data_IF_784536687604
#
_entry.id   IF_784536687604
#
_cell.length_a   1.000
_cell.length_b   1.000
_cell.length_c   1.000
_cell.angle_alpha   90.00
_cell.angle_beta   90.00
_cell.angle_gamma   90.00
#
_symmetry.space_group_name_H-M   'P 1'
#
loop_
_entity.id
_entity.type
_entity.pdbx_description
1 polymer ?
#
# COMPACT_ATOMS: atom_id res chain seq x y z
N UNK A 1 -3.05 9.28 16.67
CA UNK A 1 -3.72 9.45 15.81
C UNK A 1 -4.25 8.17 15.58
N UNK A 2 -4.86 8.03 14.66
CA UNK A 2 -5.94 6.56 14.52
C UNK A 2 -5.77 6.33 12.82
N UNK A 3 -4.99 5.06 12.70
CA UNK A 3 -4.86 4.52 11.49
C UNK A 3 -5.95 4.06 10.81
N UNK A 4 -6.73 4.48 9.85
CA UNK A 4 -8.05 3.46 9.23
C UNK A 4 -7.85 3.38 7.96
N UNK A 5 -6.82 3.92 7.19
CA UNK A 5 -6.48 3.11 5.74
C UNK A 5 -4.56 2.65 5.90
N UNK A 6 -4.54 1.53 5.07
CA UNK A 6 -3.13 1.59 5.22
C UNK A 6 -2.16 1.02 3.56
N UNK A 7 -1.80 1.62 3.19
CA UNK A 7 -1.62 1.66 1.99
C UNK A 7 -0.41 1.06 1.45
N UNK A 8 -0.41 0.29 0.03
CA UNK A 8 1.05 0.06 0.02
C UNK A 8 1.34 0.02 -1.58
N UNK A 9 3.16 0.27 -1.42
CA UNK A 9 3.03 0.71 -2.80
C UNK A 9 4.01 -0.55 -3.33
N UNK A 10 3.62 -1.24 -3.94
CA UNK A 10 4.12 -2.35 -4.25
C UNK A 10 3.86 -3.71 -3.68
N UNK A 11 3.27 -4.53 -4.25
CA UNK A 11 2.38 -6.19 -3.82
C UNK A 11 2.96 -7.36 -4.55
N UNK A 12 4.11 -7.24 -4.26
CA UNK A 12 5.19 -8.61 -4.20
C UNK A 12 5.33 -9.13 -2.69
N UNK A 13 6.03 -10.09 -2.50
CA UNK A 13 6.46 -11.03 -1.46
C UNK A 13 6.03 -10.51 -0.41
N UNK A 14 6.76 -9.61 0.32
CA UNK A 14 6.70 -8.67 1.40
C UNK A 14 5.60 -7.97 1.59
N UNK A 15 5.57 -7.32 0.52
CA UNK A 15 4.05 -6.69 0.99
C UNK A 15 2.63 -7.71 1.29
N UNK A 16 2.63 -9.05 0.86
CA UNK A 16 1.94 -9.87 0.63
C UNK A 16 2.11 -10.32 2.46
N UNK A 17 2.84 -10.76 3.00
CA UNK A 17 3.66 -11.07 3.96
C UNK A 17 2.95 -10.01 5.45
N UNK A 18 3.17 -8.71 5.00
CA UNK A 18 2.83 -7.93 5.68
C UNK A 18 0.93 -7.84 6.31
N UNK A 19 0.42 -7.84 4.46
CA UNK A 19 -0.82 -7.84 4.78
C UNK A 19 -1.69 -9.22 5.03
N UNK A 20 -1.07 -10.50 4.85
CA UNK A 20 -1.35 -11.36 5.50
C UNK A 20 -1.27 -11.56 6.80
N UNK A 21 -0.12 -10.72 7.66
CA UNK A 21 -0.46 -10.64 9.12
C UNK A 21 -1.15 -10.13 9.61
N UNK A 22 -1.41 -8.63 8.93
CA UNK A 22 -2.35 -7.65 9.43
C UNK A 22 -3.91 -8.66 9.47
N UNK A 23 -4.22 -8.89 8.27
CA UNK A 23 -5.35 -9.26 8.39
C UNK A 23 -5.99 -10.55 9.26
N UNK A 24 -4.70 -11.47 9.55
CA UNK A 24 -4.39 -12.78 10.77
C UNK A 24 -4.87 -12.00 11.76
N UNK A 25 -4.51 -10.93 12.45
CA UNK A 25 -4.58 -10.28 13.81
C UNK A 25 -5.78 -9.48 13.67
N UNK A 26 -6.21 -9.26 12.51
CA UNK A 26 -7.94 -8.34 12.45
C UNK A 26 -7.38 -6.87 12.92
N UNK A 27 -6.28 -6.52 12.80
CA UNK A 27 -5.60 -5.06 12.98
C UNK A 27 -6.71 -4.13 12.07
N UNK A 28 -6.37 -4.49 11.03
CA UNK A 28 -7.08 -3.26 9.71
C UNK A 28 -8.15 -4.26 9.26
N UNK A 29 -9.60 -3.73 8.52
CA UNK A 29 -10.77 -4.65 8.17
C UNK A 29 -9.89 -4.64 6.36
N UNK A 30 -10.18 -5.66 5.11
CA UNK A 30 -9.35 -5.68 4.17
C UNK A 30 -9.64 -4.83 3.26
N UNK A 31 -11.03 -4.13 3.24
CA UNK A 31 -11.33 -2.50 2.61
C UNK A 31 -10.96 -1.50 2.91
N UNK A 32 -10.05 -1.25 4.12
CA UNK A 32 -9.66 -0.69 4.63
C UNK A 32 -7.65 -0.21 4.47
N UNK A 33 -7.79 -1.59 3.49
CA UNK A 33 -6.24 -1.72 3.00
C UNK A 33 -6.00 -1.27 0.86
N UNK A 34 -5.42 -0.52 0.51
CA UNK A 34 -5.00 0.05 -0.69
C UNK A 34 -3.15 -0.03 -1.14
N UNK A 35 -3.19 -0.91 -2.19
CA UNK A 35 -2.20 -1.14 -3.14
C UNK A 35 -1.83 -1.09 -4.29
N UNK A 36 -0.86 -0.41 -4.43
CA UNK A 36 -0.59 -0.57 -6.22
C UNK A 36 0.64 -1.45 -6.62
N UNK A 37 0.59 -1.64 -7.78
CA UNK A 37 1.51 -2.75 -8.64
C UNK A 37 1.46 -2.44 -10.03
N UNK A 38 2.46 -2.61 -11.07
CA UNK A 38 3.46 -2.11 -12.11
C UNK A 38 2.64 -2.89 -12.88
N UNK A 39 1.88 -3.93 -12.62
CA UNK A 39 0.84 -4.55 -13.36
C UNK A 39 -0.40 -4.96 -12.58
N UNK A 40 -1.22 -5.75 -13.45
CA UNK A 40 -2.93 -5.42 -13.19
C UNK A 40 -2.94 -7.10 -12.44
N UNK A 41 -2.24 -8.06 -13.37
CA UNK A 41 -2.65 -9.32 -12.92
C UNK A 41 -2.04 -9.39 -11.70
N UNK A 42 -0.94 -8.81 -11.11
CA UNK A 42 -0.51 -8.58 -9.07
C UNK A 42 -1.37 -8.09 -8.60
N UNK A 43 -2.06 -6.63 -9.19
CA UNK A 43 -3.18 -6.27 -8.51
C UNK A 43 -4.41 -6.98 -8.16
N UNK A 44 -5.12 -7.74 -9.29
CA UNK A 44 -6.09 -8.60 -9.39
C UNK A 44 -5.53 -9.85 -8.43
N UNK A 45 -4.49 -10.34 -8.43
CA UNK A 45 -4.01 -11.57 -7.58
C UNK A 45 -4.37 -11.18 -5.87
N UNK A 46 -3.74 -10.05 -5.33
CA UNK A 46 -4.16 -9.53 -3.84
C UNK A 46 -5.41 -9.36 -3.75
N UNK A 47 -6.05 -8.66 -4.48
CA UNK A 47 -7.62 -8.37 -4.65
C UNK A 47 -8.09 -9.31 -4.55
N UNK A 48 -7.95 -10.67 -4.96
CA UNK A 48 -8.63 -11.82 -4.85
C UNK A 48 -8.15 -13.02 -3.48
N UNK A 49 -6.93 -12.80 -3.43
CA UNK A 49 -6.66 -13.59 -1.96
C UNK A 49 -7.09 -12.89 -0.88
N UNK A 50 -6.63 -11.71 -0.63
CA UNK A 50 -6.76 -10.86 0.61
C UNK A 50 -8.22 -10.15 0.68
N UNK A 51 -9.16 -9.41 -0.27
CA UNK A 51 -10.43 -8.33 -0.67
C UNK A 51 -9.60 -7.00 -0.03
N UNK A 52 -8.73 -7.08 -0.96
CA UNK A 52 -7.96 -5.55 -0.13
C UNK A 52 -8.18 -4.63 -1.91
N UNK A 53 -8.80 -3.35 -1.42
CA UNK A 53 -8.29 -2.43 -2.53
C UNK A 53 -7.20 -2.20 -3.35
N UNK A 54 -7.89 -2.31 -4.85
CA UNK A 54 -5.97 -1.75 -5.45
C UNK A 54 -6.49 -0.56 -6.55
N UNK A 55 -5.26 0.09 -6.64
CA UNK A 55 -5.39 1.39 -7.22
C UNK A 55 -4.02 1.21 -7.90
N UNK A 56 -3.94 2.05 -9.14
CA UNK A 56 -3.20 1.86 -10.57
C UNK A 56 -1.89 3.13 -10.05
N UNK A 57 -2.36 4.15 -9.48
CA UNK A 57 -1.60 4.82 -9.17
C UNK A 57 -1.05 5.02 -8.22
N UNK A 58 0.08 5.09 -7.86
CA UNK A 58 0.98 5.54 -6.21
C UNK A 58 0.70 6.35 -5.80
N UNK A 59 0.12 7.68 -6.30
CA UNK A 59 -0.13 8.80 -6.20
C UNK A 59 -1.35 9.18 -4.97
N UNK A 60 -1.96 7.83 -5.88
CA UNK A 60 -3.70 7.82 -4.96
C UNK A 60 -3.35 7.15 -3.77
N UNK A 61 -2.96 5.86 -3.56
CA UNK A 61 -2.19 5.21 -2.72
C UNK A 61 -2.00 5.90 -1.36
N UNK A 62 -0.66 6.67 -1.77
CA UNK A 62 -0.39 7.57 -1.39
C UNK A 62 -1.15 8.84 -0.40
N UNK A 63 -2.42 9.34 -1.10
CA UNK A 63 -3.24 10.37 -1.03
C UNK A 63 -4.09 9.71 0.21
N UNK A 64 -4.79 8.06 0.24
CA UNK A 64 -5.60 7.84 0.77
C UNK A 64 -5.57 7.24 2.01
N UNK A 65 -3.93 6.97 2.23
CA UNK A 65 -3.29 6.21 3.28
C UNK A 65 -2.80 7.21 4.64
N UNK A 66 -3.50 6.48 5.70
CA UNK A 66 -2.50 6.91 7.04
C UNK A 66 -1.62 6.90 7.13
N UNK A 67 -1.17 5.15 7.51
CA UNK A 67 -0.10 4.57 7.05
C UNK A 67 0.44 4.46 5.83
N UNK A 68 1.49 4.70 5.11
CA UNK A 68 1.91 4.50 3.75
C UNK A 68 3.03 3.37 3.94
N UNK A 69 2.86 1.88 3.42
CA UNK A 69 4.04 1.04 3.36
C UNK A 69 4.57 1.39 1.61
N UNK A 70 6.41 1.60 1.65
CA UNK A 70 6.91 1.89 0.72
C UNK A 70 7.39 -0.03 0.08
N UNK A 71 7.02 -0.64 -0.14
CA UNK A 71 7.07 -2.20 -0.49
C UNK A 71 8.12 -2.33 -1.72
N UNK A 72 8.52 -1.62 -2.63
CA UNK A 72 9.28 -1.39 -3.70
C UNK A 72 10.73 -2.14 -3.63
N UNK A 73 11.22 -2.12 -4.37
CA UNK A 73 12.35 -2.76 -4.72
C UNK A 73 13.80 -1.60 -4.24
N UNK A 74 14.86 -1.45 -3.75
CA UNK A 74 15.25 -0.13 -3.51
C UNK A 74 15.94 0.36 -4.80
N UNK A 75 16.13 0.27 -5.56
CA UNK A 75 16.16 0.71 -7.33
C UNK A 75 15.19 1.83 -7.83
N UNK A 76 13.78 1.29 -7.19
CA UNK A 76 12.81 1.88 -7.54
C UNK A 76 11.89 2.96 -6.69
N UNK A 77 12.82 2.58 -5.46
CA UNK A 77 12.04 3.33 -4.75
C UNK A 77 12.54 5.28 -4.44
N UNK A 78 13.33 6.19 -5.74
CA UNK A 78 13.79 7.03 -5.97
C UNK A 78 12.45 7.42 -6.40
N UNK A 79 12.41 6.55 -7.64
CA UNK A 79 11.44 7.17 -8.10
C UNK A 79 9.88 7.65 -7.48
N UNK A 80 9.55 6.11 -6.81
CA UNK A 80 8.01 6.25 -6.17
C UNK A 80 8.03 7.61 -5.31
N UNK A 81 9.28 7.87 -4.37
CA UNK A 81 8.92 8.88 -3.42
C UNK A 81 8.99 10.33 -4.62
N UNK A 82 9.65 10.53 -5.56
CA UNK A 82 9.38 11.26 -6.44
C UNK A 82 7.73 12.17 -6.88
N UNK A 83 7.11 10.52 -7.51
CA UNK A 83 6.20 10.31 -7.49
C UNK A 83 4.85 10.78 -6.58
N UNK A 84 5.20 10.52 -4.94
CA UNK A 84 4.14 10.86 -3.82
C UNK A 84 4.36 11.78 -2.83
N UNK A 85 5.70 12.49 -3.38
CA UNK A 85 6.04 13.75 -2.49
C UNK A 85 4.97 14.90 -2.16
N UNK A 86 4.02 14.83 -2.90
CA UNK A 86 2.98 16.27 -3.25
C UNK A 86 2.26 16.01 -2.33
N UNK A 87 1.82 14.37 -2.17
CA UNK A 87 0.61 13.91 -1.47
C UNK A 87 1.18 13.54 0.19
N UNK A 88 2.20 13.74 0.00
CA UNK A 88 2.61 12.84 1.82
C UNK A 88 2.81 14.38 2.40
N UNK A 89 2.38 14.11 4.06
CA UNK A 89 2.45 15.10 4.63
C UNK A 89 2.63 14.65 5.90
N UNK A 90 3.03 15.49 7.09
CA UNK A 90 3.30 15.06 8.40
C UNK A 90 2.31 14.53 9.14
N UNK A 91 0.89 14.35 8.76
CA UNK A 91 0.07 13.62 9.23
C UNK A 91 0.19 12.08 8.90
N UNK A 92 0.84 11.44 7.93
CA UNK A 92 1.32 10.43 7.05
C UNK A 92 2.12 9.64 8.15
N UNK A 93 2.13 8.48 8.55
CA UNK A 93 3.43 7.34 9.17
C UNK A 93 3.57 6.70 7.32
N UNK A 94 5.31 6.85 6.87
CA UNK A 94 5.50 6.22 6.08
C UNK A 94 6.26 5.03 6.66
N UNK A 95 6.32 3.73 5.97
CA UNK A 95 7.66 2.59 6.25
C UNK A 95 8.16 2.48 5.08
#
# INVERSE_FOLDING_TARGET
MAIQTIGFIGLGNMAKAIIGGILKNELVKPENIIGSSATQETMQAAADRFGICTERSNKEVARKADLLVLAVKPGILPVVIEEIRDVVDDRKLVL
#
